data_IF_514104883607
#
_entry.id   IF_514104883607
#
_cell.length_a   1.000
_cell.length_b   1.000
_cell.length_c   1.000
_cell.angle_alpha   90.00
_cell.angle_beta   90.00
_cell.angle_gamma   90.00
#
_symmetry.space_group_name_H-M   'P 1'
#
loop_
_entity.id
_entity.type
_entity.pdbx_description
1 polymer ?
#
# COMPACT_ATOMS: atom_id res chain seq x y z
N UNK A 1 62.19 55.97 -15.32
CA UNK A 1 62.30 54.29 -14.10
C UNK A 1 62.31 55.33 -12.80
N UNK A 2 60.66 55.55 -12.20
CA UNK A 2 61.36 55.48 -10.67
C UNK A 2 61.64 54.43 -10.04
N UNK A 3 63.27 54.45 -9.49
CA UNK A 3 63.54 53.16 -8.68
C UNK A 3 62.45 52.93 -7.17
N UNK A 4 62.93 51.52 -7.17
CA UNK A 4 62.33 51.38 -5.64
C UNK A 4 62.89 52.44 -4.74
N UNK A 5 62.20 53.05 -4.25
CA UNK A 5 62.64 54.12 -3.07
C UNK A 5 62.94 52.84 -1.94
N UNK A 6 64.15 53.17 -1.73
CA UNK A 6 63.97 52.31 -0.16
C UNK A 6 63.86 53.43 0.81
N UNK A 7 62.76 52.96 2.03
CA UNK A 7 61.98 54.22 2.46
C UNK A 7 63.78 54.91 3.23
N UNK A 8 63.76 55.88 3.38
CA UNK A 8 64.24 56.59 4.23
C UNK A 8 64.16 56.32 5.93
N UNK A 9 64.90 55.24 6.29
CA UNK A 9 64.93 54.75 7.52
C UNK A 9 65.33 56.13 8.51
N UNK A 10 65.72 56.58 9.76
CA UNK A 10 66.25 57.21 10.55
C UNK A 10 67.51 57.42 9.82
N UNK A 11 68.18 58.31 9.91
CA UNK A 11 69.57 58.62 9.77
C UNK A 11 70.75 58.11 10.11
N UNK A 12 70.83 57.04 10.51
CA UNK A 12 71.90 55.90 11.42
C UNK A 12 72.93 56.17 9.94
N UNK A 13 74.54 56.71 10.74
CA UNK A 13 75.65 57.18 10.31
C UNK A 13 75.96 55.64 10.27
N UNK A 14 76.43 54.59 9.12
CA UNK A 14 77.02 53.83 8.87
C UNK A 14 78.16 53.29 9.91
N UNK A 15 78.75 52.80 10.81
CA UNK A 15 79.88 51.98 11.38
C UNK A 15 81.09 51.90 10.31
N UNK A 16 82.04 51.93 10.86
CA UNK A 16 83.47 52.17 9.85
C UNK A 16 83.85 51.34 9.03
N UNK A 17 83.36 49.53 9.34
CA UNK A 17 82.97 48.83 8.40
C UNK A 17 81.86 48.59 7.89
N UNK A 18 80.92 49.43 8.04
CA UNK A 18 79.90 49.29 6.68
C UNK A 18 79.88 50.04 5.41
N UNK A 19 80.87 50.66 5.49
CA UNK A 19 80.98 51.73 4.06
C UNK A 19 81.74 50.52 3.23
N UNK A 20 80.62 50.15 2.17
CA UNK A 20 81.15 49.92 1.22
C UNK A 20 81.66 50.46 -0.27
N UNK A 21 82.42 51.28 -0.32
CA UNK A 21 82.99 51.91 -1.58
C UNK A 21 82.74 51.70 -2.97
N UNK A 22 83.58 50.00 -3.36
CA UNK A 22 83.46 49.55 -4.26
C UNK A 22 82.00 49.32 -5.05
N UNK A 23 81.43 49.56 -4.06
CA UNK A 23 79.60 48.88 -4.48
C UNK A 23 78.79 50.62 -4.81
N UNK A 24 79.28 51.83 -4.91
CA UNK A 24 79.02 52.47 -5.42
C UNK A 24 79.59 53.11 -7.07
N UNK A 25 77.96 53.32 -7.82
CA UNK A 25 78.19 53.19 -9.09
C UNK A 25 79.38 54.69 -9.16
N UNK A 26 80.09 54.49 -10.39
CA UNK A 26 80.79 55.65 -10.81
C UNK A 26 79.89 56.41 -10.97
N UNK A 27 80.26 57.84 -10.10
CA UNK A 27 79.93 59.12 -9.82
C UNK A 27 80.36 60.17 -11.20
N UNK A 28 81.75 59.76 -11.51
CA UNK A 28 82.07 60.51 -12.86
C UNK A 28 81.86 60.32 -14.33
N UNK A 29 81.17 59.00 -14.11
CA UNK A 29 80.99 57.96 -15.72
C UNK A 29 79.36 58.15 -16.50
N UNK A 30 79.37 58.50 -17.57
CA UNK A 30 77.88 58.71 -17.70
C UNK A 30 77.54 57.53 -17.88
N UNK A 31 76.17 57.11 -17.10
CA UNK A 31 75.63 55.54 -17.19
C UNK A 31 75.28 55.46 -18.54
N UNK A 32 75.13 54.71 -19.22
CA UNK A 32 74.39 54.41 -20.71
C UNK A 32 72.94 54.17 -20.56
N UNK A 33 71.93 55.02 -21.22
CA UNK A 33 70.64 54.73 -21.03
C UNK A 33 70.07 53.38 -20.91
N UNK A 34 69.19 52.93 -19.90
CA UNK A 34 68.84 51.33 -19.79
C UNK A 34 67.06 52.02 -20.69
N UNK A 35 67.21 50.96 -21.49
CA UNK A 35 65.79 51.34 -22.37
C UNK A 35 65.06 49.57 -21.65
N UNK A 36 63.49 49.73 -21.57
CA UNK A 36 62.98 48.84 -21.28
C UNK A 36 61.95 48.17 -21.88
N UNK A 37 62.06 47.28 -22.81
CA UNK A 37 61.10 47.09 -24.20
C UNK A 37 59.86 46.33 -24.23
N UNK A 38 59.27 46.71 -22.92
CA UNK A 38 57.61 46.42 -22.18
C UNK A 38 56.95 47.39 -22.18
N UNK A 39 55.76 47.21 -22.67
CA UNK A 39 54.76 48.25 -22.17
C UNK A 39 53.99 48.13 -20.37
N UNK A 40 54.36 49.19 -20.35
CA UNK A 40 53.73 49.35 -18.47
C UNK A 40 52.37 49.30 -18.56
N UNK A 41 51.65 48.45 -18.86
CA UNK A 41 50.26 48.37 -18.82
C UNK A 41 49.72 48.86 -17.35
N UNK A 42 48.84 49.89 -16.95
CA UNK A 42 47.95 50.42 -15.62
C UNK A 42 47.22 49.63 -15.45
N UNK A 43 46.98 48.66 -14.60
CA UNK A 43 46.07 47.76 -14.27
C UNK A 43 44.59 48.43 -15.01
N UNK A 44 43.66 48.69 -15.97
CA UNK A 44 42.66 49.15 -15.65
C UNK A 44 41.63 48.68 -14.61
N UNK A 45 40.68 49.51 -14.65
CA UNK A 45 39.87 49.38 -13.19
C UNK A 45 38.71 48.80 -14.12
N UNK A 46 38.58 47.37 -13.65
CA UNK A 46 37.74 46.53 -14.37
C UNK A 46 36.23 47.05 -13.97
N UNK A 47 35.35 47.44 -14.98
CA UNK A 47 34.28 47.67 -14.75
C UNK A 47 33.10 46.73 -13.91
N UNK A 48 33.09 46.91 -12.51
CA UNK A 48 32.41 46.11 -11.78
C UNK A 48 30.77 45.72 -12.31
N UNK A 49 30.50 46.16 -12.89
CA UNK A 49 29.03 46.38 -13.46
C UNK A 49 29.01 44.78 -14.60
N UNK A 50 30.18 44.65 -14.98
CA UNK A 50 29.71 43.47 -15.75
C UNK A 50 30.58 42.24 -15.64
N UNK A 51 29.36 40.99 -14.78
CA UNK A 51 29.65 40.07 -14.59
C UNK A 51 31.04 39.61 -15.37
N UNK A 52 31.91 38.68 -14.86
CA UNK A 52 32.50 37.82 -15.54
C UNK A 52 32.30 36.73 -16.03
N UNK A 53 33.06 36.44 -17.62
CA UNK A 53 32.04 35.80 -18.22
C UNK A 53 31.57 34.05 -17.94
N UNK A 54 32.33 34.03 -16.66
CA UNK A 54 32.03 32.25 -16.33
C UNK A 54 30.88 32.37 -15.03
N UNK A 55 30.53 34.10 -14.81
CA UNK A 55 29.26 34.00 -13.39
C UNK A 55 27.79 34.40 -14.34
N UNK A 56 27.59 34.47 -15.35
CA UNK A 56 26.28 34.02 -15.81
C UNK A 56 25.58 33.01 -15.09
N UNK A 57 24.91 33.12 -14.62
CA UNK A 57 23.69 31.59 -14.21
C UNK A 57 22.29 31.66 -14.59
N UNK A 58 21.70 31.18 -15.18
CA UNK A 58 20.48 31.27 -15.85
C UNK A 58 19.41 30.89 -14.72
N UNK A 59 18.28 31.77 -14.42
CA UNK A 59 17.22 31.52 -13.51
C UNK A 59 16.84 29.63 -14.34
N UNK A 60 16.38 29.44 -13.21
CA UNK A 60 15.80 27.77 -13.61
C UNK A 60 14.24 28.14 -14.33
N UNK A 61 14.34 26.78 -15.62
CA UNK A 61 13.42 26.94 -16.74
C UNK A 61 11.98 25.99 -16.07
N UNK A 62 12.46 25.67 -14.72
CA UNK A 62 11.39 24.63 -14.11
C UNK A 62 10.26 25.66 -14.14
N UNK A 63 8.89 25.72 -14.15
CA UNK A 63 7.94 26.07 -14.21
C UNK A 63 7.53 27.53 -14.81
N UNK A 64 6.59 28.53 -14.14
CA UNK A 64 6.22 29.80 -14.80
C UNK A 64 7.06 31.04 -14.13
N UNK A 65 8.55 30.85 -14.38
CA UNK A 65 9.51 31.59 -12.98
C UNK A 65 10.27 32.50 -14.20
N UNK A 66 9.88 32.75 -15.36
CA UNK A 66 10.37 33.78 -16.26
C UNK A 66 9.39 34.44 -16.79
N UNK A 67 9.83 35.46 -16.53
CA UNK A 67 8.45 36.75 -17.51
C UNK A 67 8.66 36.65 -18.54
N UNK A 68 9.70 36.88 -19.20
CA UNK A 68 10.18 37.24 -20.71
C UNK A 68 9.40 36.28 -21.61
N UNK A 69 9.41 34.60 -21.36
CA UNK A 69 9.37 33.10 -22.17
C UNK A 69 8.23 32.72 -21.34
N UNK A 70 6.90 31.97 -22.05
CA UNK A 70 5.93 31.00 -21.23
C UNK A 70 6.61 29.74 -20.81
N UNK A 71 6.68 29.10 -19.81
CA UNK A 71 6.76 27.94 -19.44
C UNK A 71 6.44 27.17 -20.10
N UNK A 72 6.85 25.43 -20.18
CA UNK A 72 6.43 24.42 -21.46
C UNK A 72 5.47 23.80 -19.89
N UNK A 73 3.91 22.90 -20.62
CA UNK A 73 3.39 22.74 -19.72
C UNK A 73 4.31 21.58 -18.88
N UNK A 74 3.99 21.38 -17.23
CA UNK A 74 4.65 20.18 -16.73
C UNK A 74 3.69 19.02 -15.91
N UNK A 75 3.36 18.03 -16.94
CA UNK A 75 2.75 16.98 -16.63
C UNK A 75 3.25 16.07 -15.23
N UNK A 76 2.44 15.71 -13.99
CA UNK A 76 2.92 14.65 -13.11
C UNK A 76 2.08 13.77 -13.47
N UNK A 77 2.60 12.19 -13.12
CA UNK A 77 1.58 11.58 -13.14
C UNK A 77 0.68 10.54 -11.82
N UNK A 78 1.18 11.64 -11.09
CA UNK A 78 0.53 11.50 -9.40
C UNK A 78 -0.71 12.18 -9.47
N UNK A 79 -1.54 12.66 -9.12
CA UNK A 79 -2.78 13.57 -8.79
C UNK A 79 -2.08 14.44 -7.94
N UNK A 80 -2.19 15.61 -7.71
CA UNK A 80 -1.57 16.41 -6.18
C UNK A 80 -3.08 16.11 -5.19
N UNK A 81 -3.84 15.70 -5.55
CA UNK A 81 -5.24 15.50 -4.69
C UNK A 81 -4.84 14.55 -3.78
N UNK A 82 -5.60 15.12 -2.41
CA UNK A 82 -4.89 13.97 -1.34
C UNK A 82 -5.78 12.49 -1.90
N UNK A 83 -5.04 11.43 -1.55
CA UNK A 83 -6.13 10.07 -1.86
C UNK A 83 -7.64 10.85 -1.38
N UNK A 84 -8.61 10.12 -2.05
CA UNK A 84 -9.95 9.96 -1.82
C UNK A 84 -10.24 8.67 -0.48
N UNK A 85 -9.08 8.29 -0.59
CA UNK A 85 -9.52 6.96 0.37
C UNK A 85 -8.55 7.18 1.44
N UNK A 86 -8.51 7.07 2.72
CA UNK A 86 -7.29 6.57 3.78
C UNK A 86 -6.43 6.13 3.04
N UNK A 87 -5.19 6.14 3.82
CA UNK A 87 -4.28 4.83 3.62
C UNK A 87 -4.57 3.94 4.49
N UNK A 88 -5.21 2.72 3.62
CA UNK A 88 -5.29 1.77 4.65
C UNK A 88 -4.27 0.36 5.17
N UNK A 89 -4.28 0.14 5.28
CA UNK A 89 -2.84 -1.12 6.16
C UNK A 89 -3.00 -2.13 4.90
N UNK A 90 -1.68 -2.22 4.37
CA UNK A 90 -1.26 -3.17 3.36
C UNK A 90 -1.73 -4.53 4.07
N UNK A 91 -2.22 -4.75 4.89
CA UNK A 91 -2.69 -6.13 5.79
C UNK A 91 -3.47 -6.46 5.52
N UNK A 92 -4.45 -5.25 5.58
CA UNK A 92 -5.92 -5.04 5.61
C UNK A 92 -6.45 -5.53 4.07
N UNK A 93 -5.42 -5.02 2.58
CA UNK A 93 -6.11 -5.20 1.77
C UNK A 93 -5.92 -6.78 0.96
N UNK A 94 -6.71 -7.37 0.96
CA UNK A 94 -6.30 -9.06 0.17
C UNK A 94 -5.41 -8.78 -1.09
N UNK A 95 -4.79 -9.50 -1.25
CA UNK A 95 -3.82 -9.82 -2.21
C UNK A 95 -4.67 -10.35 -3.33
N UNK A 96 -4.01 -10.37 -4.47
CA UNK A 96 -4.36 -10.88 -5.76
C UNK A 96 -4.62 -12.48 -5.49
N UNK A 97 -5.93 -12.79 -5.70
CA UNK A 97 -6.00 -14.35 -5.48
C UNK A 97 -6.82 -15.01 -3.97
N UNK A 98 -7.00 -13.13 -2.81
CA UNK A 98 -6.97 -13.62 -1.46
C UNK A 98 -8.40 -13.32 -1.34
N UNK A 99 -9.30 -12.81 -2.41
CA UNK A 99 -10.51 -12.62 -2.36
C UNK A 99 -11.71 -13.67 -1.96
N UNK A 100 -12.12 -13.85 -0.85
CA UNK A 100 -13.30 -14.88 -0.86
C UNK A 100 -14.29 -14.78 -1.61
N UNK A 101 -14.97 -15.24 -2.39
CA UNK A 101 -15.51 -15.28 -3.53
C UNK A 101 -16.80 -16.52 -3.14
N UNK A 102 -17.61 -15.89 -2.69
CA UNK A 102 -18.70 -16.96 -2.79
C UNK A 102 -19.19 -17.50 -4.42
N UNK A 103 -20.09 -18.80 -3.74
CA UNK A 103 -20.46 -19.69 -5.22
C UNK A 103 -21.36 -19.36 -5.80
N UNK A 104 -21.03 -18.65 -6.96
CA UNK A 104 -21.91 -18.28 -8.00
C UNK A 104 -22.83 -18.19 -8.18
N UNK A 105 -23.09 -20.04 -7.25
CA UNK A 105 -24.53 -20.06 -7.53
C UNK A 105 -25.57 -19.86 -6.28
N UNK A 106 -25.40 -18.58 -5.44
CA UNK A 106 -25.44 -18.37 -4.33
C UNK A 106 -26.60 -17.21 -5.25
N UNK A 107 -25.69 -16.54 -6.09
CA UNK A 107 -26.70 -15.33 -6.73
C UNK A 107 -26.78 -15.05 -7.80
N UNK A 108 -26.48 -15.85 -8.36
CA UNK A 108 -26.79 -16.46 -10.43
C UNK A 108 -27.91 -17.80 -10.22
N UNK A 109 -29.04 -18.01 -10.90
CA UNK A 109 -29.51 -19.40 -11.57
C UNK A 109 -27.99 -20.22 -12.23
N UNK A 110 -28.86 -21.23 -11.03
CA UNK A 110 -27.91 -22.21 -11.06
C UNK A 110 -27.89 -22.87 -12.81
N UNK A 111 -26.53 -23.56 -13.28
CA UNK A 111 -26.71 -24.12 -14.73
C UNK A 111 -27.09 -25.06 -14.42
N UNK A 112 -27.81 -26.02 -15.40
CA UNK A 112 -28.60 -27.91 -15.47
C UNK A 112 -27.04 -28.47 -15.34
N UNK A 113 -27.12 -29.42 -14.45
CA UNK A 113 -25.93 -30.07 -14.28
C UNK A 113 -26.17 -31.44 -14.72
N UNK A 114 -25.10 -31.86 -15.49
CA UNK A 114 -25.66 -33.21 -16.33
C UNK A 114 -24.67 -34.25 -15.49
N UNK A 115 -25.20 -35.09 -15.18
CA UNK A 115 -24.58 -36.50 -14.79
C UNK A 115 -24.81 -37.43 -16.11
N UNK A 116 -23.58 -38.55 -15.66
CA UNK A 116 -23.43 -39.79 -16.56
C UNK A 116 -24.37 -40.97 -16.59
N UNK A 117 -24.54 -41.04 -14.76
CA UNK A 117 -25.33 -42.27 -14.54
C UNK A 117 -26.06 -41.61 -13.81
N UNK A 118 -27.78 -42.25 -13.78
CA UNK A 118 -28.61 -41.99 -13.53
C UNK A 118 -28.74 -41.81 -11.75
N UNK A 119 -29.55 -40.56 -11.58
CA UNK A 119 -29.62 -40.24 -10.12
C UNK A 119 -30.75 -41.47 -9.43
N UNK A 120 -30.04 -41.59 -8.36
CA UNK A 120 -31.37 -42.44 -7.81
C UNK A 120 -32.11 -41.68 -7.81
N UNK A 121 -33.94 -42.25 -7.66
CA UNK A 121 -34.81 -41.60 -7.44
C UNK A 121 -34.86 -41.31 -5.99
N UNK A 122 -35.42 -40.18 -5.27
CA UNK A 122 -35.34 -39.88 -3.54
C UNK A 122 -35.73 -40.85 -3.24
N UNK A 123 -35.36 -41.72 -2.27
CA UNK A 123 -35.86 -42.83 -1.69
C UNK A 123 -37.21 -42.70 -1.12
N UNK A 124 -38.21 -43.04 -1.15
CA UNK A 124 -38.94 -43.04 -0.76
C UNK A 124 -39.48 -43.91 0.39
N UNK A 125 -40.00 -43.13 1.20
CA UNK A 125 -40.11 -43.52 2.75
C UNK A 125 -40.74 -45.11 2.65
N UNK A 126 -40.27 -46.00 2.91
CA UNK A 126 -40.98 -47.27 3.11
C UNK A 126 -42.49 -46.78 3.73
N UNK A 127 -42.73 -46.08 4.24
CA UNK A 127 -43.80 -46.56 5.04
C UNK A 127 -45.03 -46.61 5.03
N UNK A 128 -45.31 -46.57 3.50
CA UNK A 128 -46.87 -46.36 3.01
C UNK A 128 -47.33 -47.67 2.31
N UNK A 129 -46.77 -48.66 2.19
CA UNK A 129 -47.05 -49.87 1.93
C UNK A 129 -46.88 -50.80 2.84
N UNK A 130 -47.89 -51.27 3.78
CA UNK A 130 -47.66 -52.39 4.47
C UNK A 130 -47.33 -53.59 3.32
N UNK A 131 -46.65 -54.38 3.46
CA UNK A 131 -46.55 -55.98 3.59
C UNK A 131 -47.60 -56.97 3.07
N UNK A 132 -47.72 -57.89 2.20
CA UNK A 132 -49.13 -59.01 2.47
C UNK A 132 -49.40 -59.36 3.35
N UNK A 133 -48.92 -59.18 4.37
CA UNK A 133 -48.88 -59.58 5.60
C UNK A 133 -49.39 -58.50 6.90
N UNK A 134 -49.24 -57.66 6.72
CA UNK A 134 -49.38 -56.56 7.33
C UNK A 134 -50.88 -56.01 7.25
N UNK A 135 -51.61 -56.09 6.43
CA UNK A 135 -52.64 -55.91 6.39
C UNK A 135 -53.62 -56.21 7.37
N UNK A 136 -54.68 -56.24 8.14
CA UNK A 136 -55.72 -56.92 9.13
C UNK A 136 -57.06 -56.12 8.58
N UNK A 137 -58.05 -56.70 7.98
CA UNK A 137 -58.84 -56.44 7.42
C UNK A 137 -59.86 -56.37 8.53
N UNK A 138 -59.80 -57.10 9.54
CA UNK A 138 -60.51 -57.15 11.32
C UNK A 138 -60.74 -55.49 11.73
N UNK A 139 -59.68 -55.24 11.44
CA UNK A 139 -59.25 -54.00 12.43
C UNK A 139 -59.60 -52.62 11.48
N UNK A 140 -60.45 -53.06 10.29
CA UNK A 140 -60.92 -51.80 9.45
C UNK A 140 -62.28 -51.45 9.68
N UNK A 141 -62.58 -49.90 10.66
CA UNK A 141 -63.79 -49.98 10.93
C UNK A 141 -63.82 -48.44 10.43
N UNK A 142 -63.59 -48.03 9.51
CA UNK A 142 -63.81 -46.55 9.38
C UNK A 142 -64.43 -46.75 7.89
N UNK A 143 -64.19 -47.70 6.52
CA UNK A 143 -64.84 -47.70 5.10
C UNK A 143 -65.96 -49.20 5.45
N UNK A 144 -65.89 -50.31 6.34
CA UNK A 144 -66.54 -51.17 6.07
C UNK A 144 -67.14 -51.48 7.65
N UNK A 145 -68.27 -51.75 8.20
CA UNK A 145 -68.59 -52.09 9.31
C UNK A 145 -68.53 -53.43 9.86
N UNK A 146 -67.98 -53.67 10.85
CA UNK A 146 -67.21 -54.96 11.74
C UNK A 146 -68.50 -55.74 11.51
N UNK A 147 -68.27 -57.09 10.80
CA UNK A 147 -68.69 -58.50 11.18
C UNK A 147 -69.14 -59.00 12.74
N UNK A 148 -70.23 -58.77 13.42
CA UNK A 148 -70.33 -59.63 14.61
C UNK A 148 -69.93 -61.00 14.76
N UNK A 149 -69.24 -60.86 15.95
CA UNK A 149 -68.17 -61.83 16.15
C UNK A 149 -68.93 -62.70 17.63
N UNK A 150 -69.30 -63.88 17.21
CA UNK A 150 -70.16 -64.75 18.00
C UNK A 150 -69.23 -65.32 19.05
N UNK A 151 -69.50 -66.07 20.40
CA UNK A 151 -68.82 -67.00 20.82
C UNK A 151 -70.14 -68.03 21.43
N UNK A 152 -69.38 -69.24 21.04
CA UNK A 152 -69.91 -70.43 21.59
C UNK A 152 -69.58 -70.94 23.16
N UNK A 153 -69.77 -70.06 24.14
CA UNK A 153 -69.56 -69.92 25.51
C UNK A 153 -71.02 -70.48 25.84
N UNK A 154 -70.94 -71.04 26.78
CA UNK A 154 -71.61 -71.43 28.02
C UNK A 154 -71.56 -69.97 29.17
N UNK A 155 -71.94 -69.05 29.18
CA UNK A 155 -72.08 -68.16 30.19
C UNK A 155 -72.51 -68.56 31.20
N UNK A 156 -71.72 -69.19 32.30
CA UNK A 156 -72.44 -69.89 33.54
C UNK A 156 -72.56 -68.36 34.81
N UNK A 157 -73.51 -68.56 35.53
CA UNK A 157 -74.00 -67.96 36.13
C UNK A 157 -73.52 -66.93 37.25
N UNK A 158 -73.19 -65.93 37.34
CA UNK A 158 -72.45 -65.58 38.73
C UNK A 158 -73.38 -66.29 40.11
N UNK A 159 -72.74 -67.54 40.35
CA UNK A 159 -73.20 -67.84 42.10
C UNK A 159 -73.48 -67.41 42.75
N UNK A 160 -74.62 -66.98 43.94
CA UNK A 160 -74.82 -66.57 44.69
C UNK A 160 -74.00 -67.47 45.72
N UNK A 161 -73.30 -66.45 46.65
CA UNK A 161 -72.49 -66.74 48.03
C UNK A 161 -73.79 -66.61 49.00
N UNK A 162 -73.53 -68.26 49.09
CA UNK A 162 -74.23 -68.88 50.32
C UNK A 162 -74.11 -68.50 51.82
N UNK A 163 -75.15 -68.03 52.20
CA UNK A 163 -74.90 -67.78 53.62
C UNK A 163 -73.92 -67.84 54.61
N UNK A 164 -73.01 -67.60 55.17
CA UNK A 164 -72.50 -68.31 56.81
C UNK A 164 -73.12 -67.59 57.76
N UNK A 165 -74.03 -68.88 57.93
CA UNK A 165 -74.66 -68.47 59.70
C UNK A 165 -73.22 -68.71 60.83
N UNK A 166 -73.76 -68.31 61.75
CA UNK A 166 -73.58 -68.10 63.00
C UNK A 166 -72.55 -68.50 63.48
N UNK A 167 -71.86 -68.27 64.39
CA UNK A 167 -71.29 -68.25 65.87
C UNK A 167 -70.97 -67.63 67.06
N UNK A 168 -72.29 -66.67 67.68
CA UNK A 168 -72.14 -66.61 69.20
C UNK A 168 -71.66 -67.38 69.96
N UNK A 169 -71.14 -66.93 70.86
CA UNK A 169 -71.47 -65.59 72.26
C UNK A 169 -70.49 -64.43 72.54
#
# INVERSE_FOLDING_TARGET
MQGRGKSRGLEVTPGPGAYSPEKVAPVRHRTPPAFTLGSRLRPQLQDTSAPAPNTYTLPSLWGSQIFTKPSSPSYTVAGRTPPTRPPQDPAEIPGPGQYDSPDPNTYRQRRPAFTMLGRPRATRTPEETPGPGAHRPEQVTMTTARAPAFTMGIRHSKRATTMGGDTMP
#
